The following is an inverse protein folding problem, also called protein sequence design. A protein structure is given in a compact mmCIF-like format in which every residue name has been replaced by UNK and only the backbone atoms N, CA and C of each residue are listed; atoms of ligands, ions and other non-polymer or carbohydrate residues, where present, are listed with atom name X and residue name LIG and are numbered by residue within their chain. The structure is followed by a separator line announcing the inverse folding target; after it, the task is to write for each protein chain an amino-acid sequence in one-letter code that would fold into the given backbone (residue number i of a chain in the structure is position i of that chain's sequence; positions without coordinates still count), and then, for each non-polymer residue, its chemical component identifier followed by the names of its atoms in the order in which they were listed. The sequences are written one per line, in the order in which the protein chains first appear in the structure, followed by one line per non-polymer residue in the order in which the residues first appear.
data_IF_682274735867
#
_entry.id   IF_682274735867
#
_cell.length_a   1.000
_cell.length_b   1.000
_cell.length_c   1.000
_cell.angle_alpha   90.00
_cell.angle_beta   90.00
_cell.angle_gamma   90.00
#
_symmetry.space_group_name_H-M   'P 1'
#
loop_
_entity.id
_entity.type
_entity.pdbx_description
1 polymer ?
#
# COMPACT_ATOMS: atom_id res chain seq x y z
N UNK A 1 13.01 -15.60 9.04
CA UNK A 1 12.46 -16.80 9.73
C UNK A 1 13.90 -17.58 9.44
N UNK A 2 14.71 -18.02 8.40
CA UNK A 2 15.84 -18.52 8.17
C UNK A 2 17.08 -18.26 8.92
N UNK A 3 17.37 -16.98 9.47
CA UNK A 3 18.32 -16.12 10.27
C UNK A 3 17.75 -15.87 11.30
N UNK A 4 16.88 -15.94 11.96
CA UNK A 4 16.40 -16.64 13.43
C UNK A 4 16.22 -15.06 13.96
N UNK A 5 16.60 -13.72 12.53
CA UNK A 5 16.19 -12.80 13.03
C UNK A 5 14.66 -12.49 12.78
N UNK A 6 14.51 -11.45 14.08
CA UNK A 6 12.43 -10.77 13.54
C UNK A 6 13.41 -9.21 13.95
N UNK A 7 12.94 -8.66 12.87
CA UNK A 7 13.01 -7.23 12.72
C UNK A 7 12.00 -6.68 13.08
N UNK A 8 12.17 -5.28 14.28
CA UNK A 8 10.90 -4.70 14.06
C UNK A 8 9.90 -4.07 13.58
N UNK A 9 10.29 -3.54 11.99
CA UNK A 9 10.33 -3.13 10.84
C UNK A 9 10.48 -3.95 10.10
N UNK A 10 9.51 -4.21 8.93
CA UNK A 10 10.40 -4.55 7.51
C UNK A 10 9.57 -4.00 6.30
N UNK A 11 9.69 -2.98 5.59
CA UNK A 11 9.07 -2.19 4.58
C UNK A 11 10.00 -2.52 3.11
N UNK A 12 8.71 -2.22 2.04
CA UNK A 12 9.62 -3.09 0.87
C UNK A 12 8.69 -1.93 -0.21
N UNK A 13 9.44 -1.33 -1.29
CA UNK A 13 9.15 -0.21 -1.98
C UNK A 13 9.77 -1.10 -3.20
N UNK A 14 8.84 -1.47 -4.19
CA UNK A 14 9.09 -1.76 -5.37
C UNK A 14 10.08 -0.79 -6.24
N UNK A 15 10.78 -1.42 -7.51
CA UNK A 15 11.97 -0.27 -8.11
C UNK A 15 11.27 0.66 -8.77
N UNK A 16 9.94 0.46 -9.69
CA UNK A 16 8.84 1.60 -10.00
C UNK A 16 8.93 2.68 -8.82
N UNK A 17 8.66 2.68 -7.38
CA UNK A 17 8.14 3.23 -6.02
C UNK A 17 9.54 4.22 -5.77
N UNK A 18 10.93 3.49 -6.14
CA UNK A 18 11.91 4.05 -5.79
C UNK A 18 12.24 5.00 -6.72
N UNK A 19 11.86 5.13 -7.99
CA UNK A 19 12.08 5.59 -9.19
C UNK A 19 11.40 7.47 -8.67
N UNK A 20 10.08 6.71 -8.74
CA UNK A 20 9.35 7.66 -8.30
C UNK A 20 9.31 8.92 -7.47
N UNK A 21 10.10 8.26 -6.13
CA UNK A 21 11.07 9.03 -5.15
C UNK A 21 12.09 9.64 -5.66
N UNK A 22 13.26 9.44 -6.27
CA UNK A 22 14.19 9.75 -6.56
C UNK A 22 13.31 10.82 -7.86
N UNK A 23 12.93 10.81 -8.63
CA UNK A 23 12.44 11.79 -9.56
C UNK A 23 11.41 13.08 -8.35
N UNK A 24 10.75 12.64 -7.77
CA UNK A 24 9.85 13.44 -6.98
C UNK A 24 11.47 14.24 -6.26
N UNK A 25 12.27 13.95 -5.12
CA UNK A 25 12.82 14.63 -4.37
C UNK A 25 14.11 15.18 -5.14
N UNK A 26 14.43 14.36 -6.25
CA UNK A 26 15.64 15.12 -6.77
C UNK A 26 16.95 14.31 -6.50
N UNK A 27 16.40 13.67 -5.56
CA UNK A 27 17.89 13.36 -4.50
C UNK A 27 17.86 11.54 -5.12
N UNK A 28 19.09 10.86 -5.43
CA UNK A 28 19.42 9.58 -5.75
C UNK A 28 19.37 9.33 -4.45
N UNK A 29 18.22 7.94 -4.08
CA UNK A 29 17.93 7.68 -2.86
C UNK A 29 19.01 6.36 -2.25
N UNK A 30 19.72 6.11 -3.23
CA UNK A 30 21.01 5.31 -2.75
C UNK A 30 22.24 5.74 -3.73
N UNK A 31 23.03 6.52 -3.72
CA UNK A 31 23.77 6.73 -4.45
C UNK A 31 25.06 5.74 -4.82
N UNK A 32 24.88 5.82 -6.09
CA UNK A 32 25.86 5.04 -7.11
C UNK A 32 24.90 3.54 -7.55
N UNK A 33 23.88 3.33 -6.94
CA UNK A 33 23.17 2.23 -7.01
C UNK A 33 22.19 2.76 -8.32
N UNK A 34 21.96 1.67 -9.38
CA UNK A 34 20.86 1.82 -10.21
C UNK A 34 19.53 1.39 -9.45
N UNK A 35 18.27 2.20 -9.83
CA UNK A 35 16.90 1.76 -9.27
C UNK A 35 16.91 0.50 -8.70
N UNK A 36 16.84 0.04 -7.46
CA UNK A 36 16.23 -1.39 -7.51
C UNK A 36 14.58 -1.92 -6.61
N UNK A 37 14.48 -2.68 -6.41
CA UNK A 37 13.57 -3.02 -5.02
C UNK A 37 14.28 -2.73 -4.28
N UNK A 38 13.70 -2.09 -2.91
CA UNK A 38 14.43 -1.93 -1.68
C UNK A 38 13.55 -2.91 -0.33
N UNK A 39 14.50 -2.96 0.57
CA UNK A 39 13.71 -3.31 1.91
C UNK A 39 14.61 -2.50 2.74
N UNK A 40 13.22 -1.75 3.71
CA UNK A 40 14.24 -1.17 4.86
C UNK A 40 13.50 -2.03 5.86
N UNK A 41 14.73 -2.32 6.44
CA UNK A 41 15.13 -3.23 7.91
C UNK A 41 14.98 -2.23 9.07
N UNK A 42 14.44 -2.49 10.06
CA UNK A 42 14.89 -1.91 11.46
C UNK A 42 15.00 -3.03 12.59
N UNK A 43 15.96 -3.26 13.40
CA UNK A 43 16.18 -4.14 14.55
C UNK A 43 15.95 -3.43 15.86
N UNK A 44 15.02 -3.76 16.82
CA UNK A 44 14.93 -3.14 17.78
C UNK A 44 15.57 -4.17 19.09
N UNK A 45 15.61 -3.72 20.40
CA UNK A 45 15.83 -4.28 21.76
C UNK A 45 17.08 -4.36 22.46
N UNK A 46 17.46 -4.71 23.26
CA UNK A 46 18.40 -4.37 23.94
C UNK A 46 19.94 -4.96 22.89
N UNK A 47 21.06 -4.11 23.31
CA UNK A 47 21.96 -3.62 22.40
C UNK A 47 22.82 -4.74 22.11
N UNK A 48 22.88 -5.72 22.89
CA UNK A 48 23.75 -7.01 22.27
C UNK A 48 23.09 -7.65 21.77
N UNK A 49 21.32 -8.11 21.79
CA UNK A 49 20.86 -8.80 21.01
C UNK A 49 21.24 -7.63 19.31
N UNK A 50 20.74 -6.44 19.12
CA UNK A 50 21.08 -5.29 17.69
C UNK A 50 22.16 -6.02 17.59
N UNK A 51 23.27 -5.62 18.16
CA UNK A 51 24.98 -5.89 17.83
C UNK A 51 25.02 -7.16 16.82
N UNK A 52 24.22 -8.45 17.59
CA UNK A 52 24.38 -9.60 17.44
C UNK A 52 23.57 -9.95 15.47
N UNK A 53 22.47 -10.11 16.12
CA UNK A 53 21.32 -9.73 14.66
C UNK A 53 22.10 -8.62 13.56
N UNK A 54 22.76 -7.73 13.72
CA UNK A 54 23.30 -6.90 12.76
C UNK A 54 24.61 -7.41 12.09
N UNK A 55 25.12 -7.71 12.60
CA UNK A 55 26.36 -8.91 12.33
C UNK A 55 25.70 -10.13 11.86
N UNK A 56 25.04 -11.06 12.10
CA UNK A 56 24.38 -11.94 11.21
C UNK A 56 23.45 -11.25 9.86
N UNK A 57 23.16 -10.73 10.03
CA UNK A 57 21.98 -9.76 8.78
C UNK A 57 23.05 -9.31 8.01
N UNK A 58 24.00 -8.75 8.25
CA UNK A 58 25.16 -8.22 7.66
C UNK A 58 25.82 -9.30 6.46
N UNK A 59 26.52 -10.17 6.90
CA UNK A 59 26.91 -11.40 7.01
C UNK A 59 26.05 -12.14 6.00
N UNK A 60 24.73 -12.03 5.82
CA UNK A 60 23.97 -12.66 5.07
C UNK A 60 23.72 -12.23 3.98
N UNK A 61 23.53 -10.49 3.96
CA UNK A 61 23.68 -9.80 2.72
C UNK A 61 24.79 -9.58 1.63
N UNK A 62 26.23 -9.60 1.99
CA UNK A 62 27.33 -10.14 2.08
C UNK A 62 27.43 -11.14 0.98
N UNK A 63 27.24 -12.39 2.28
CA UNK A 63 27.31 -14.06 1.12
C UNK A 63 26.32 -13.64 -0.22
N UNK A 64 24.62 -13.21 0.24
CA UNK A 64 24.19 -13.17 -0.81
C UNK A 64 24.22 -12.13 -2.19
N UNK A 65 25.24 -11.83 -1.96
CA UNK A 65 25.39 -10.33 -2.86
C UNK A 65 24.99 -9.24 -3.48
N UNK A 66 24.23 -8.62 -1.74
CA UNK A 66 23.27 -8.00 -2.18
C UNK A 66 23.75 -6.90 -1.27
N UNK A 67 23.11 -5.63 -2.06
CA UNK A 67 24.06 -4.38 -1.65
C UNK A 67 23.31 -3.34 -0.74
N UNK A 68 23.84 -3.38 0.31
CA UNK A 68 22.99 -2.81 1.79
C UNK A 68 23.66 -1.33 2.27
N UNK A 69 22.82 -0.39 3.10
CA UNK A 69 23.05 0.44 3.52
C UNK A 69 22.99 0.65 4.92
N UNK A 70 23.82 0.63 5.63
CA UNK A 70 23.41 1.07 7.22
C UNK A 70 23.60 2.29 7.80
N UNK A 71 22.31 2.73 9.08
CA UNK A 71 22.69 3.66 9.25
C UNK A 71 23.08 3.46 10.84
N UNK A 72 24.25 4.47 10.60
CA UNK A 72 25.45 4.58 12.08
C UNK A 72 25.09 5.61 12.90
N UNK A 73 24.00 6.64 12.64
CA UNK A 73 23.31 7.63 13.11
C UNK A 73 22.03 7.82 12.63
N UNK A 74 21.27 8.42 13.74
CA UNK A 74 19.70 8.58 14.02
C UNK A 74 19.46 9.68 12.24
N UNK A 75 20.30 10.30 12.41
CA UNK A 75 20.08 11.12 11.26
C UNK A 75 20.28 10.33 10.18
N UNK A 76 20.99 9.49 9.73
CA UNK A 76 21.07 8.53 8.48
C UNK A 76 20.25 7.95 8.54
N UNK A 77 19.36 7.52 9.94
CA UNK A 77 18.16 6.30 10.20
C UNK A 77 16.60 7.26 9.45
N UNK A 78 16.99 8.63 9.49
CA UNK A 78 15.64 9.22 9.23
C UNK A 78 16.26 10.02 7.65
N UNK A 79 16.84 9.71 6.81
CA UNK A 79 17.52 9.77 5.59
C UNK A 79 16.82 8.50 5.39
N UNK A 80 16.78 7.62 5.43
CA UNK A 80 16.09 6.17 4.56
C UNK A 80 14.81 6.17 5.13
N UNK A 81 14.71 7.18 6.22
CA UNK A 81 13.00 6.92 6.28
C UNK A 81 12.27 7.63 5.71
N UNK A 82 12.98 8.88 5.08
CA UNK A 82 12.09 10.00 4.30
C UNK A 82 11.70 9.52 3.04
N UNK A 83 12.94 8.65 2.23
CA UNK A 83 12.44 7.66 1.07
C UNK A 83 11.09 6.83 1.01
N UNK A 84 10.64 6.34 2.74
CA UNK A 84 9.52 5.50 2.38
C UNK A 84 8.71 6.24 2.45
N UNK A 85 8.27 7.61 3.42
CA UNK A 85 7.07 8.58 3.77
C UNK A 85 7.26 9.51 2.51
N UNK A 86 8.38 9.63 1.56
CA UNK A 86 8.15 10.06 0.21
C UNK A 86 7.47 9.56 -1.32
N UNK A 87 7.53 8.06 -1.05
CA UNK A 87 6.75 7.22 -1.39
C UNK A 87 5.19 7.73 -1.97
N UNK A 88 4.12 8.04 -0.95
CA UNK A 88 2.87 8.12 -1.61
C UNK A 88 2.51 9.60 -1.72
N UNK A 89 3.50 10.68 -1.19
CA UNK A 89 3.53 12.15 -1.82
C UNK A 89 4.10 11.86 -3.52
N UNK A 90 5.13 11.21 -3.79
CA UNK A 90 5.73 11.27 -4.89
C UNK A 90 4.48 10.42 -5.91
N UNK A 91 3.98 10.02 -5.61
CA UNK A 91 3.07 8.72 -6.57
C UNK A 91 1.93 10.07 -6.56
N UNK A 92 1.38 10.15 -5.96
CA UNK A 92 0.00 11.71 -6.33
C UNK A 92 0.28 12.99 -7.12
N UNK A 93 1.73 13.10 -7.04
CA UNK A 93 1.96 13.99 -8.50
C UNK A 93 2.27 13.42 -9.71
N UNK A 94 1.81 12.38 -9.86
CA UNK A 94 1.82 11.56 -11.20
C UNK A 94 0.48 11.46 -12.35
N UNK A 95 -0.78 11.90 -11.20
CA UNK A 95 -1.91 11.65 -11.88
C UNK A 95 -2.86 12.43 -10.88
N UNK A 96 -4.27 12.62 -11.65
CA UNK A 96 -4.99 13.36 -10.73
C UNK A 96 -5.64 12.61 -9.74
N UNK A 97 -5.74 11.44 -10.09
CA UNK A 97 -6.35 10.75 -9.51
C UNK A 97 -5.17 9.03 -8.70
N UNK A 98 -5.42 9.38 -6.98
CA UNK A 98 -4.76 7.96 -6.70
C UNK A 98 -5.52 6.93 -6.20
N UNK A 99 -5.54 5.94 -6.52
CA UNK A 99 -6.04 4.56 -5.47
C UNK A 99 -5.18 3.71 -4.87
N UNK A 100 -5.37 3.81 -3.59
CA UNK A 100 -4.31 3.09 -2.96
C UNK A 100 -5.25 1.76 -1.85
N UNK A 101 -4.44 0.77 -2.82
CA UNK A 101 -5.06 -0.58 -2.40
C UNK A 101 -4.31 -1.20 -1.17
N UNK A 102 -4.78 -1.70 -0.23
CA UNK A 102 -4.18 -1.98 0.57
C UNK A 102 -4.46 -3.42 1.08
N UNK A 103 -3.87 -4.07 0.84
CA UNK A 103 -4.01 -5.88 0.32
C UNK A 103 -3.39 -6.50 1.58
N UNK A 104 -3.47 -7.72 1.74
CA UNK A 104 -2.63 -8.79 2.56
C UNK A 104 -2.41 -10.14 1.97
N UNK A 105 -1.44 -10.69 1.79
CA UNK A 105 -1.23 -11.94 1.00
C UNK A 105 -0.23 -12.75 2.25
N UNK A 106 -0.43 -14.12 2.10
CA UNK A 106 1.05 -15.24 3.12
C UNK A 106 2.31 -14.37 2.55
N UNK A 107 3.21 -14.62 3.62
CA UNK A 107 4.50 -14.20 3.35
C UNK A 107 5.34 -14.24 2.24
N UNK A 108 5.05 -15.74 1.79
CA UNK A 108 5.78 -16.75 0.47
C UNK A 108 4.69 -16.42 -0.22
N UNK A 109 3.77 -15.77 -0.88
CA UNK A 109 3.01 -15.36 -1.85
C UNK A 109 3.32 -13.47 -2.05
N UNK A 110 4.02 -12.69 -1.60
CA UNK A 110 4.05 -11.18 -2.08
C UNK A 110 4.82 -11.51 -3.17
N UNK A 111 6.13 -12.34 -3.46
CA UNK A 111 6.42 -11.86 -4.75
C UNK A 111 5.34 -12.21 -6.10
N UNK A 112 4.64 -13.28 -5.95
CA UNK A 112 3.79 -13.69 -6.93
C UNK A 112 2.98 -12.09 -7.22
N UNK A 113 2.48 -11.68 -5.90
CA UNK A 113 1.68 -10.75 -5.77
C UNK A 113 2.15 -9.19 -6.22
N UNK A 114 3.58 -9.36 -6.74
CA UNK A 114 4.28 -7.94 -7.27
C UNK A 114 4.68 -8.47 -8.12
N UNK A 115 4.89 -9.24 -8.85
CA UNK A 115 4.82 -9.99 -10.44
C UNK A 115 3.62 -9.68 -10.87
N UNK A 116 2.54 -10.04 -10.49
CA UNK A 116 1.13 -9.76 -10.78
C UNK A 116 0.78 -8.09 -11.31
N UNK A 117 1.34 -7.39 -10.12
CA UNK A 117 1.11 -5.74 -10.26
C UNK A 117 1.91 -5.33 -11.71
N UNK A 118 3.45 -6.10 -11.86
CA UNK A 118 4.56 -5.96 -12.72
C UNK A 118 3.24 -5.93 -14.10
N UNK A 119 3.04 -7.32 -14.49
CA UNK A 119 2.42 -7.49 -15.37
C UNK A 119 1.05 -6.49 -15.75
N UNK A 120 0.64 -6.04 -14.60
CA UNK A 120 -1.16 -5.16 -14.69
C UNK A 120 -0.82 -3.79 -15.31
N UNK A 121 0.29 -3.39 -14.70
CA UNK A 121 1.21 -1.78 -14.82
C UNK A 121 1.38 -1.89 -17.24
N UNK A 122 2.29 -3.22 -16.90
CA UNK A 122 2.07 -3.24 -18.47
C UNK A 122 1.06 -3.52 -19.63
N UNK A 123 0.35 -4.74 -19.14
CA UNK A 123 -0.78 -5.01 -19.95
C UNK A 123 -2.36 -3.84 -20.18
N UNK A 124 -2.19 -2.98 -18.76
CA UNK A 124 -3.04 -1.99 -18.87
C UNK A 124 -2.55 -0.44 -19.20
N UNK A 125 -1.36 -0.32 -19.44
CA UNK A 125 -0.29 0.61 -19.28
C UNK A 125 -0.77 1.89 -18.34
N UNK A 126 -0.90 1.13 -17.19
CA UNK A 126 -1.23 1.80 -16.29
C UNK A 126 0.30 2.07 -15.05
N UNK A 127 0.05 3.55 -14.80
CA UNK A 127 1.51 4.26 -13.34
C UNK A 127 0.93 3.31 -12.39
N UNK A 128 1.40 1.85 -11.82
CA UNK A 128 0.90 1.37 -10.28
C UNK A 128 2.14 0.83 -9.53
N UNK A 129 2.39 1.24 -8.32
CA UNK A 129 3.72 1.27 -7.47
C UNK A 129 3.17 0.62 -6.37
N UNK A 130 3.97 -0.06 -5.68
CA UNK A 130 3.86 -0.82 -4.73
C UNK A 130 4.72 -0.81 -3.46
N UNK A 131 4.45 -0.58 -2.40
CA UNK A 131 5.42 -0.36 -1.46
C UNK A 131 4.41 -0.97 -0.04
N UNK A 132 5.08 -1.32 1.18
CA UNK A 132 4.56 -1.70 2.73
C UNK A 132 5.24 -2.33 3.58
N UNK A 133 4.10 -2.52 4.50
CA UNK A 133 4.77 -3.76 5.52
C UNK A 133 5.17 -5.04 5.19
N UNK A 134 5.93 -5.30 4.55
CA UNK A 134 6.20 -7.25 4.12
C UNK A 134 6.60 -7.51 4.91
N UNK A 135 6.99 -7.48 6.19
CA UNK A 135 6.97 -7.98 7.34
C UNK A 135 5.71 -9.22 7.99
N UNK A 136 4.36 -8.20 7.79
CA UNK A 136 3.45 -9.03 8.19
C UNK A 136 2.40 -9.16 6.58
N UNK A 137 3.09 -8.89 5.63
CA UNK A 137 2.09 -9.11 4.69
C UNK A 137 1.54 -8.08 3.61
N UNK A 138 1.35 -7.31 4.39
CA UNK A 138 0.30 -5.82 4.02
C UNK A 138 1.32 -5.31 2.90
N UNK A 139 0.67 -4.68 1.79
CA UNK A 139 1.45 -4.18 0.56
C UNK A 139 0.11 -3.35 0.17
N UNK A 140 0.78 -2.27 -0.33
CA UNK A 140 -0.24 -0.85 -0.71
C UNK A 140 0.22 -1.40 -2.27
N UNK A 141 -0.89 -1.20 -2.97
CA UNK A 141 -1.22 -1.31 -4.44
C UNK A 141 -1.23 0.07 -4.84
N UNK A 142 -1.02 0.45 -5.44
CA UNK A 142 -1.07 2.36 -5.91
C UNK A 142 -1.25 2.60 -7.20
N UNK A 143 -2.61 2.84 -7.53
CA UNK A 143 -3.06 3.05 -8.86
C UNK A 143 -3.18 4.69 -9.60
N UNK A 144 -2.58 4.96 -10.17
CA UNK A 144 -2.58 6.45 -10.43
C UNK A 144 -2.81 6.88 -12.11
N UNK A 145 -4.19 7.46 -12.34
CA UNK A 145 -4.89 7.69 -13.34
C UNK A 145 -5.56 8.53 -13.97
N UNK A 146 -5.59 8.92 -14.76
CA UNK A 146 -6.64 10.31 -14.94
C UNK A 146 -8.27 10.26 -14.96
N UNK A 147 -9.03 10.57 -14.05
CA UNK A 147 -10.22 10.17 -13.64
C UNK A 147 -10.66 10.99 -14.66
N UNK A 148 -10.57 12.23 -15.66
CA UNK A 148 -10.86 12.44 -16.80
C UNK A 148 -11.04 11.63 -17.59
N UNK A 149 -10.09 11.16 -17.92
CA UNK A 149 -9.98 9.87 -19.28
C UNK A 149 -10.56 8.91 -19.00
N UNK A 150 -12.00 8.66 -20.06
CA UNK A 150 -12.91 7.98 -19.63
C UNK A 150 -11.89 6.00 -19.60
N UNK A 151 -10.91 6.02 -20.87
CA UNK A 151 -10.27 5.55 -21.27
C UNK A 151 -9.84 4.28 -20.34
N UNK A 152 -9.15 5.71 -19.41
CA UNK A 152 -8.07 5.49 -18.72
C UNK A 152 -8.39 4.97 -17.00
N UNK A 153 -9.38 5.72 -16.84
CA UNK A 153 -10.15 5.07 -15.61
C UNK A 153 -11.15 3.59 -16.02
N UNK A 154 -11.31 3.48 -17.00
CA UNK A 154 -11.82 1.84 -17.61
C UNK A 154 -10.88 0.50 -17.29
N UNK A 155 -10.17 0.95 -17.54
CA UNK A 155 -8.56 0.10 -17.52
C UNK A 155 -7.67 0.51 -16.42
N UNK A 156 -8.02 1.28 -15.51
CA UNK A 156 -7.94 1.07 -13.93
C UNK A 156 -8.49 0.67 -13.15
N UNK A 157 -9.94 0.30 -13.41
CA UNK A 157 -11.02 -0.67 -12.50
C UNK A 157 -11.03 -2.06 -13.00
N UNK A 158 -10.82 -1.86 -14.35
CA UNK A 158 -10.39 -3.67 -14.79
C UNK A 158 -9.15 -4.20 -13.87
N UNK A 159 -8.18 -3.27 -14.05
CA UNK A 159 -6.58 -3.47 -12.92
C UNK A 159 -6.98 -4.25 -12.15
N UNK A 160 -7.62 -3.05 -10.97
CA UNK A 160 -8.17 -3.22 -9.76
C UNK A 160 -8.97 -4.28 -9.68
N UNK A 161 -9.95 -4.71 -10.21
CA UNK A 161 -10.71 -6.50 -9.96
C UNK A 161 -9.96 -6.89 -10.49
N UNK A 162 -9.26 -7.40 -10.91
CA UNK A 162 -7.82 -8.47 -11.40
C UNK A 162 -7.22 -8.37 -9.94
N UNK A 163 -6.43 -7.41 -9.95
CA UNK A 163 -5.64 -7.37 -8.48
C UNK A 163 -6.60 -8.36 -6.92
N UNK A 164 -7.72 -7.87 -7.06
CA UNK A 164 -8.41 -8.02 -6.00
C UNK A 164 -8.84 -9.85 -6.16
N UNK A 165 -9.02 -10.20 -7.32
CA UNK A 165 -9.29 -11.49 -7.51
C UNK A 165 -7.86 -12.36 -7.50
N UNK A 166 -6.39 -11.70 -7.37
CA UNK A 166 -5.48 -12.07 -7.59
C UNK A 166 -5.43 -12.02 -5.84
N UNK A 167 -5.67 -11.36 -5.79
CA UNK A 167 -5.19 -11.31 -3.77
C UNK A 167 -6.06 -12.63 -3.23
N UNK A 168 -7.12 -12.79 -3.41
CA UNK A 168 -8.43 -13.96 -3.03
C UNK A 168 -7.53 -15.40 -3.55
N UNK A 169 -6.63 -15.82 -4.75
CA UNK A 169 -6.46 -16.72 -5.58
C UNK A 169 -4.97 -17.02 -4.40
N UNK A 170 -4.48 -15.98 -3.92
CA UNK A 170 -3.01 -16.00 -3.23
C UNK A 170 -3.53 -16.14 -2.00
N UNK A 171 -4.68 -16.34 -1.49
CA UNK A 171 -4.94 -17.07 0.17
C UNK A 171 -4.93 -15.07 0.69
N UNK A 172 -5.50 -14.34 0.08
CA UNK A 172 -5.17 -13.01 0.92
C UNK A 172 -6.16 -12.65 1.13
N UNK A 173 -6.22 -10.86 2.08
CA UNK A 173 -7.08 -10.36 2.22
C UNK A 173 -7.40 -9.23 1.54
N UNK A 174 -8.34 -8.62 0.80
CA UNK A 174 -8.34 -7.92 0.72
C UNK A 174 -8.48 -6.19 1.04
N UNK A 175 -8.00 -6.50 2.24
CA UNK A 175 -7.84 -5.24 3.26
C UNK A 175 -6.98 -5.55 4.15
N UNK A 176 -6.05 -4.78 4.08
CA UNK A 176 -5.12 -5.11 5.50
C UNK A 176 -5.77 -4.62 6.81
N UNK A 177 -5.45 -3.08 6.81
CA UNK A 177 -5.59 -2.06 7.95
C UNK A 177 -6.48 -1.14 7.48
N UNK A 178 -6.80 -0.88 6.01
CA UNK A 178 -7.82 0.68 5.64
C UNK A 178 -9.15 0.21 6.04
N UNK A 179 -9.46 -1.27 6.04
CA UNK A 179 -11.18 -1.58 6.05
C UNK A 179 -11.63 -1.49 4.86
N UNK A 180 -13.20 -1.85 4.71
CA UNK A 180 -13.75 -2.20 3.30
C UNK A 180 -14.11 -0.60 2.95
N UNK A 181 -14.76 -0.18 3.81
CA UNK A 181 -15.10 1.25 3.35
C UNK A 181 -16.80 1.14 2.33
N UNK A 182 -16.67 2.16 1.29
CA UNK A 182 -17.32 2.68 0.48
C UNK A 182 -16.44 1.53 -1.04
N UNK A 183 -15.00 2.03 -0.93
CA UNK A 183 -13.49 1.75 -2.03
C UNK A 183 -14.04 0.28 -2.45
N UNK A 184 -13.92 -0.49 -1.30
CA UNK A 184 -14.07 -2.02 -1.44
C UNK A 184 -15.38 -2.98 -0.95
N UNK A 185 -16.47 -2.26 -1.12
CA UNK A 185 -17.54 -2.58 -0.78
C UNK A 185 -17.70 -3.93 -2.40
N UNK A 186 -17.62 -3.34 -3.44
CA UNK A 186 -17.64 -3.94 -4.99
C UNK A 186 -17.07 -5.60 -5.08
N UNK A 187 -15.85 -5.25 -4.33
CA UNK A 187 -15.21 -6.74 -3.56
C UNK A 187 -15.23 -7.68 -2.83
N UNK A 188 -15.75 -6.91 -1.53
CA UNK A 188 -15.90 -7.92 -0.48
C UNK A 188 -16.58 -9.41 -0.86
N UNK A 189 -17.55 -9.33 -1.64
CA UNK A 189 -18.26 -10.65 -2.14
C UNK A 189 -17.65 -11.41 -2.21
N UNK A 190 -16.36 -11.48 -3.04
CA UNK A 190 -15.38 -12.47 -2.99
C UNK A 190 -15.08 -13.25 -2.39
N UNK A 191 -14.72 -12.63 -1.10
CA UNK A 191 -13.91 -12.81 0.35
C UNK A 191 -14.89 -13.86 1.18
N UNK A 192 -15.52 -13.86 0.71
CA UNK A 192 -16.96 -14.78 1.73
C UNK A 192 -17.99 -15.71 1.02
N UNK A 193 -17.73 -16.75 1.83
CA UNK A 193 -18.60 -17.83 1.26
C UNK A 193 -20.30 -17.32 1.91
N UNK A 194 -21.37 -17.95 1.67
CA UNK A 194 -22.86 -17.28 1.57
C UNK A 194 -23.04 -17.41 3.21
N UNK A 195 -22.34 -18.18 3.96
CA UNK A 195 -22.86 -18.42 5.48
C UNK A 195 -22.22 -17.75 6.13
N UNK A 196 -20.28 -16.94 6.16
CA UNK A 196 -19.73 -16.14 6.73
C UNK A 196 -20.84 -15.08 6.25
N UNK A 197 -21.18 -14.58 5.16
CA UNK A 197 -21.70 -13.27 4.82
C UNK A 197 -23.06 -13.38 5.34
N UNK A 198 -24.03 -14.47 5.65
CA UNK A 198 -25.38 -14.12 6.27
C UNK A 198 -24.75 -13.96 7.79
N UNK A 199 -23.94 -14.73 8.33
CA UNK A 199 -23.83 -14.31 10.03
C UNK A 199 -23.18 -12.49 10.05
N UNK A 200 -22.66 -11.94 9.06
CA UNK A 200 -21.79 -10.86 9.20
C UNK A 200 -23.12 -9.68 8.90
N UNK A 201 -24.32 -10.28 8.04
CA UNK A 201 -25.26 -9.63 8.32
C UNK A 201 -26.19 -9.53 9.24
N UNK A 202 -26.54 -10.59 10.30
CA UNK A 202 -27.01 -11.29 11.00
C UNK A 202 -26.61 -10.39 12.36
N UNK A 203 -25.25 -10.16 12.73
CA UNK A 203 -24.55 -9.39 13.17
C UNK A 203 -25.10 -7.99 12.87
N UNK A 204 -24.87 -7.50 12.33
CA UNK A 204 -25.06 -6.14 12.14
C UNK A 204 -26.30 -5.44 12.46
N UNK A 205 -27.39 -6.64 11.25
CA UNK A 205 -28.50 -5.93 11.79
C UNK A 205 -29.36 -6.21 13.35
N UNK A 206 -28.42 -7.35 13.47
CA UNK A 206 -28.74 -7.63 15.46
C UNK A 206 -27.96 -6.12 15.91
N UNK A 207 -27.00 -5.76 15.82
CA UNK A 207 -26.73 -4.52 16.84
C UNK A 207 -27.29 -2.89 16.52
N UNK A 208 -27.48 -3.08 15.08
CA UNK A 208 -27.92 -1.59 14.36
C UNK A 208 -29.18 -1.74 13.71
N UNK A 209 -30.37 -2.20 14.22
CA UNK A 209 -31.72 -2.61 13.64
C UNK A 209 -32.65 -1.80 12.95
N UNK A 210 -31.92 -0.41 13.18
CA UNK A 210 -32.73 0.95 12.30
C UNK A 210 -31.58 1.49 11.26
N UNK A 211 -30.64 0.86 11.00
CA UNK A 211 -29.55 0.86 9.64
C UNK A 211 -28.87 2.15 9.80
N UNK A 212 -28.82 2.95 10.60
CA UNK A 212 -28.17 4.21 10.76
C UNK A 212 -26.86 4.49 11.28
N UNK A 213 -26.23 3.07 11.21
CA UNK A 213 -25.16 2.91 11.33
C UNK A 213 -24.18 2.95 9.95
N UNK A 214 -23.72 3.60 9.66
CA UNK A 214 -22.80 3.55 8.32
C UNK A 214 -23.21 2.89 7.14
N UNK A 215 -24.62 3.62 7.23
CA UNK A 215 -25.51 3.04 5.52
C UNK A 215 -25.02 2.90 4.47
N UNK A 216 -25.51 1.96 3.57
CA UNK A 216 -25.05 1.71 2.51
C UNK A 216 -23.62 1.18 2.28
N UNK A 217 -22.87 1.18 3.35
CA UNK A 217 -21.51 0.26 3.57
C UNK A 217 -21.63 -1.06 3.43
N UNK A 218 -20.48 -1.55 2.65
CA UNK A 218 -20.16 -3.37 3.45
C UNK A 218 -21.29 -4.18 2.32
N UNK A 219 -22.50 -4.03 3.15
CA UNK A 219 -23.67 -5.15 2.66
C UNK A 219 -24.72 -4.69 1.69
N UNK A 220 -24.61 -3.59 1.29
CA UNK A 220 -25.49 -2.58 0.38
C UNK A 220 -24.53 -2.99 -1.09
N UNK A 221 -25.27 -3.42 -2.31
CA UNK A 221 -24.55 -2.94 -4.14
C UNK A 221 -24.46 -1.54 -4.24
N UNK A 222 -23.03 -1.61 -3.46
CA UNK A 222 -22.50 0.00 -4.06
C UNK A 222 -21.59 -0.30 -4.87
N UNK A 223 -21.63 0.38 -6.30
CA UNK A 223 -20.27 0.77 -7.24
C UNK A 223 -20.21 2.24 -7.48
N UNK A 224 -18.92 2.16 -6.64
CA UNK A 224 -18.34 4.05 -6.65
C UNK A 224 -18.05 4.07 -7.59
N UNK A 225 -17.48 3.29 -8.90
CA UNK A 225 -17.30 3.96 -10.33
C UNK A 225 -17.99 3.64 -11.21
N UNK A 226 -19.64 3.61 -11.29
CA UNK A 226 -20.39 3.72 -11.95
C UNK A 226 -20.94 5.62 -11.49
N UNK A 227 -20.59 6.11 -10.42
CA UNK A 227 -21.11 7.05 -10.31
C UNK A 227 -20.42 8.31 -11.31
N UNK A 228 -21.42 9.32 -11.75
CA UNK A 228 -20.18 10.25 -13.17
C UNK A 228 -19.69 11.11 -12.48
N UNK A 229 -20.26 11.18 -10.84
CA UNK A 229 -19.61 12.00 -9.74
C UNK A 229 -19.36 11.65 -8.10
N UNK A 230 -18.34 11.04 -7.95
CA UNK A 230 -18.08 10.51 -6.55
C UNK A 230 -18.12 12.45 -5.99
N UNK A 231 -19.33 12.82 -5.35
CA UNK A 231 -19.40 13.63 -4.78
C UNK A 231 -19.06 14.00 -3.27
N UNK A 232 -18.43 12.79 -3.06
CA UNK A 232 -18.02 12.45 -1.58
C UNK A 232 -16.05 12.64 -1.90
N UNK A 233 -15.63 13.64 -1.21
CA UNK A 233 -13.83 13.46 -1.23
C UNK A 233 -13.94 12.80 -0.47
N UNK A 234 -13.35 11.70 -0.72
CA UNK A 234 -12.78 10.80 0.86
C UNK A 234 -11.71 11.57 1.75
N UNK A 235 -11.85 11.09 2.82
CA UNK A 235 -10.94 12.07 4.00
C UNK A 235 -9.58 12.35 3.86
N UNK A 236 -9.02 11.96 2.99
CA UNK A 236 -7.54 11.87 2.57
C UNK A 236 -7.58 12.69 0.78
N UNK A 237 -9.12 12.91 0.53
CA UNK A 237 -8.29 13.66 -0.26
C UNK A 237 -8.85 15.17 -0.26
N UNK A 238 -8.57 15.72 0.81
CA UNK A 238 -8.23 16.93 1.41
C UNK A 238 -6.90 17.33 0.80
N UNK A 239 -7.05 18.09 -0.02
CA UNK A 239 -4.77 18.39 -0.11
C UNK A 239 -4.64 19.46 0.90
N UNK A 240 -3.46 19.44 1.54
CA UNK A 240 -3.17 20.66 2.36
C UNK A 240 -2.61 21.68 1.59
N UNK A 241 -3.20 21.69 0.51
CA UNK A 241 -3.17 22.83 -0.13
C UNK A 241 -4.16 23.98 0.04
N UNK A 242 -5.14 24.31 1.25
CA UNK A 242 -5.69 25.20 1.77
C UNK A 242 -4.96 25.87 2.31
N UNK A 243 -4.96 27.05 2.60
CA UNK A 243 -3.88 28.08 2.89
C UNK A 243 -5.13 28.20 4.23
N UNK A 244 -3.96 28.39 5.08
CA UNK A 244 -4.15 28.21 6.51
C UNK A 244 -5.02 29.64 7.21
N UNK A 245 -6.30 29.56 7.38
CA UNK A 245 -7.14 30.60 7.41
C UNK A 245 -6.73 32.04 8.67
N UNK A 246 -6.64 32.68 7.88
CA UNK A 246 -5.87 33.89 8.51
C UNK A 246 -6.18 34.27 10.32
N UNK A 247 -4.84 34.71 11.04
CA UNK A 247 -5.51 34.35 11.93
C UNK A 247 -6.74 35.87 12.73
N UNK A 248 -7.97 35.31 12.77
CA UNK A 248 -9.42 36.86 13.21
C UNK A 248 -8.05 37.73 14.44
N UNK A 249 -7.59 38.92 13.63
CA UNK A 249 -7.25 39.71 14.72
C UNK A 249 -8.47 40.31 15.79
N UNK A 250 -9.20 40.10 16.57
CA UNK A 250 -9.65 41.23 17.79
C UNK A 250 -9.40 42.21 17.80
#
# INVERSE_FOLDING_TARGET
ARLGIRPSILEFLDKWTVECVQSFTGKEVFAGLSPHPVLLIELDGDPSSIETESVHLQKWLEDSSLCYLSADSNEKAEELWEVRRKGSPAMKKLANTKLNEDVVVPLNEQINLVECVHELRSEFNLKIGVFGHCGDGNLHVNFMYNHEDQDESSRAVEALTRLMKKVHELGGAISGEHGIGLAKTPFVRMQFNDAEWKTMQAIKKTLDPHGILNPGKIFDIFNPWDQKKITTTLPWEHSHDEPEPEPVTS
#
